data_IF_050842297656
#
_entry.id   IF_050842297656
#
_cell.length_a   1.000
_cell.length_b   1.000
_cell.length_c   1.000
_cell.angle_alpha   90.00
_cell.angle_beta   90.00
_cell.angle_gamma   90.00
#
_symmetry.space_group_name_H-M   'P 1'
#
loop_
_entity.id
_entity.type
_entity.pdbx_description
1 polymer ?
#
# COMPACT_ATOMS: atom_id res chain seq x y z
N UNK A 1 -11.84 0.91 16.59
CA UNK A 1 -11.74 2.02 16.30
C UNK A 1 -11.25 1.36 14.94
N UNK A 2 -11.92 2.12 13.66
CA UNK A 2 -10.75 2.20 12.46
C UNK A 2 -10.85 3.22 11.55
N UNK A 3 -9.63 3.10 10.72
CA UNK A 3 -9.44 4.65 9.78
C UNK A 3 -9.19 3.75 8.29
N UNK A 4 -9.26 4.57 7.44
CA UNK A 4 -8.86 4.77 6.16
C UNK A 4 -7.55 4.81 5.55
N UNK A 5 -7.02 3.96 4.47
CA UNK A 5 -5.56 4.82 4.20
C UNK A 5 -5.84 4.64 2.53
N UNK A 6 -5.61 5.28 1.50
CA UNK A 6 -5.44 4.97 0.29
C UNK A 6 -4.08 5.19 -0.08
N UNK A 7 -3.97 4.32 -1.20
CA UNK A 7 -2.62 4.24 -2.12
C UNK A 7 -2.65 4.25 -3.44
N UNK A 8 -2.08 4.60 -3.82
CA UNK A 8 -1.91 5.28 -5.67
C UNK A 8 -0.62 5.03 -5.77
N UNK A 9 -0.38 5.25 -7.06
CA UNK A 9 0.82 6.09 -7.81
C UNK A 9 0.38 7.36 -8.17
N UNK A 10 1.60 8.43 -7.86
CA UNK A 10 1.41 10.01 -7.84
C UNK A 10 2.19 10.49 -8.89
N UNK A 11 3.31 9.76 -9.17
CA UNK A 11 4.22 9.76 -10.73
C UNK A 11 4.49 8.32 -11.34
N UNK A 12 6.06 8.36 -12.30
CA UNK A 12 5.91 7.08 -12.76
C UNK A 12 7.55 6.30 -11.57
N UNK A 13 7.56 6.69 -10.67
CA UNK A 13 8.52 6.38 -10.02
C UNK A 13 8.13 6.59 -8.01
N UNK A 14 6.65 7.33 -7.87
CA UNK A 14 6.42 7.47 -6.70
C UNK A 14 4.80 6.43 -6.29
N UNK A 15 5.00 6.26 -5.59
CA UNK A 15 3.86 5.20 -5.06
C UNK A 15 3.31 5.91 -3.25
N UNK A 16 2.42 6.71 -3.14
CA UNK A 16 1.52 6.95 -2.18
C UNK A 16 1.19 6.29 -1.29
N UNK A 17 1.02 6.77 0.29
CA UNK A 17 0.01 6.54 1.16
C UNK A 17 -0.35 7.50 1.76
N UNK A 18 -1.71 7.42 1.36
CA UNK A 18 -2.81 8.84 2.16
C UNK A 18 -3.79 8.81 2.55
N UNK A 19 -4.08 9.41 4.15
CA UNK A 19 -5.06 9.64 4.95
C UNK A 19 -4.67 9.57 6.42
N UNK A 20 -4.86 8.70 7.31
CA UNK A 20 -4.55 8.54 8.49
C UNK A 20 -3.25 8.34 8.95
N UNK A 21 -2.31 7.22 8.10
CA UNK A 21 -0.81 7.72 7.73
C UNK A 21 -0.69 8.22 6.28
N UNK A 22 0.40 8.96 6.86
CA UNK A 22 1.28 10.06 5.40
C UNK A 22 2.52 9.74 5.28
N UNK A 23 2.72 8.80 4.04
CA UNK A 23 4.04 8.49 3.70
C UNK A 23 4.27 8.43 2.00
N UNK A 24 5.50 8.33 1.31
CA UNK A 24 5.59 7.85 0.05
C UNK A 24 6.87 7.02 0.02
N UNK A 25 7.15 6.09 -1.19
CA UNK A 25 8.02 5.15 -1.57
C UNK A 25 8.76 5.46 -2.86
N UNK A 26 9.62 6.04 -2.97
CA UNK A 26 10.35 6.05 -4.36
C UNK A 26 10.63 4.72 -4.74
N UNK A 27 10.40 4.36 -5.87
CA UNK A 27 10.78 2.95 -6.50
C UNK A 27 10.12 2.84 -8.50
N UNK A 28 11.14 3.62 -8.60
CA UNK A 28 11.68 3.31 -10.27
C UNK A 28 12.05 2.07 -10.56
N UNK A 29 11.57 1.69 -11.12
CA UNK A 29 11.76 -0.03 -11.84
C UNK A 29 11.23 -0.81 -10.71
N UNK A 30 10.91 -0.94 -9.82
CA UNK A 30 11.10 -1.80 -8.81
C UNK A 30 9.52 -1.42 -8.00
N UNK A 31 9.36 -2.61 -7.26
CA UNK A 31 7.91 -2.20 -6.44
C UNK A 31 8.16 -1.88 -5.37
N UNK A 32 6.95 -0.45 -5.42
CA UNK A 32 7.11 0.30 -4.29
C UNK A 32 6.12 -1.23 -2.96
N UNK A 33 6.75 -1.06 -1.47
CA UNK A 33 6.29 -2.11 -0.90
C UNK A 33 5.68 -1.25 0.88
N UNK A 34 4.53 -1.05 0.86
CA UNK A 34 4.44 -1.03 2.00
C UNK A 34 4.21 -1.84 3.26
N UNK A 35 4.02 -1.91 4.30
CA UNK A 35 4.18 -3.25 5.38
C UNK A 35 3.13 -2.82 6.25
N UNK A 36 1.81 -3.11 6.14
CA UNK A 36 0.80 -2.54 7.16
C UNK A 36 0.87 -3.82 8.41
N UNK A 37 1.05 -3.16 9.62
CA UNK A 37 0.48 -4.02 10.74
C UNK A 37 0.21 -3.58 11.80
N UNK A 38 -0.91 -4.21 12.53
CA UNK A 38 -1.69 -3.87 13.92
C UNK A 38 -2.01 -4.97 14.71
N UNK A 39 -2.44 -5.34 15.90
CA UNK A 39 -3.10 -6.10 16.47
C UNK A 39 -3.68 -6.78 15.59
N UNK A 40 -4.31 -7.08 14.95
CA UNK A 40 -5.17 -8.43 14.25
C UNK A 40 -4.87 -8.68 13.22
N UNK A 41 -3.63 -8.39 12.64
CA UNK A 41 -2.98 -8.83 11.72
C UNK A 41 -1.76 -8.18 10.61
N UNK A 42 -1.32 -8.61 9.74
CA UNK A 42 -0.48 -7.83 9.20
C UNK A 42 -0.09 -8.11 7.68
N UNK A 43 -0.38 -7.02 6.68
CA UNK A 43 -0.11 -7.24 4.79
C UNK A 43 0.87 -6.48 4.30
N UNK A 44 0.97 -6.76 2.93
CA UNK A 44 2.00 -5.28 1.92
C UNK A 44 0.88 -5.35 1.09
N UNK A 45 0.95 -4.10 1.02
CA UNK A 45 0.49 -3.17 -0.38
C UNK A 45 1.25 -3.13 -1.09
N UNK A 46 1.50 -3.76 -2.45
CA UNK A 46 2.26 -4.00 -3.59
C UNK A 46 2.02 -2.71 -4.61
N UNK A 47 2.68 -2.13 -4.90
CA UNK A 47 2.67 -1.11 -6.08
C UNK A 47 3.73 -1.52 -7.32
N UNK A 48 3.48 -1.61 -8.74
CA UNK A 48 4.22 -1.28 -9.75
C UNK A 48 3.79 -0.80 -10.54
N UNK A 49 4.83 0.04 -11.29
CA UNK A 49 4.51 0.96 -12.44
C UNK A 49 4.97 -0.04 -14.05
N UNK A 50 3.72 -0.18 -14.37
CA UNK A 50 3.75 -0.80 -15.87
C UNK A 50 4.16 -0.16 -17.22
N UNK A 51 4.89 -1.32 -18.24
CA UNK A 51 5.41 -0.87 -19.35
C UNK A 51 3.98 -0.15 -20.14
N UNK A 52 2.62 -0.13 -19.87
CA UNK A 52 1.57 0.56 -20.13
C UNK A 52 1.35 1.96 -19.67
N UNK A 53 2.63 2.14 -18.70
CA UNK A 53 2.09 4.07 -18.35
C UNK A 53 0.84 3.71 -17.45
N UNK A 54 0.81 2.81 -16.65
CA UNK A 54 -0.06 2.75 -15.48
C UNK A 54 0.59 2.15 -14.06
N UNK A 55 -0.16 2.70 -13.25
CA UNK A 55 -0.33 1.91 -12.28
C UNK A 55 -0.80 0.54 -11.86
N UNK A 56 -0.55 -0.87 -11.61
CA UNK A 56 -1.00 -1.92 -10.72
C UNK A 56 -0.87 -1.95 -9.31
N UNK A 57 -2.10 -1.94 -8.39
CA UNK A 57 -1.80 -2.14 -7.19
C UNK A 57 -2.69 -3.44 -6.20
N UNK A 58 -1.45 -3.87 -5.45
CA UNK A 58 -2.40 -5.05 -4.56
C UNK A 58 -2.17 -5.67 -3.41
N UNK A 59 -2.68 -6.35 -2.69
CA UNK A 59 -2.69 -6.91 -1.69
C UNK A 59 -2.12 -8.24 -0.94
N UNK A 60 -1.11 -8.50 -0.36
CA UNK A 60 0.25 -9.71 -0.38
C UNK A 60 0.29 -10.07 0.83
N UNK A 61 0.63 -11.27 1.49
CA UNK A 61 0.60 -11.74 2.73
C UNK A 61 2.10 -11.40 2.67
N UNK A 62 2.92 -11.36 3.80
CA UNK A 62 3.86 -10.99 4.26
C UNK A 62 4.81 -11.87 4.72
N UNK A 63 4.48 -13.34 4.91
CA UNK A 63 5.48 -14.29 4.68
C UNK A 63 4.73 -15.57 4.98
N UNK A 64 5.18 -16.83 4.88
CA UNK A 64 4.76 -18.23 4.43
C UNK A 64 3.80 -18.61 5.82
N UNK A 65 2.78 -19.12 5.65
CA UNK A 65 1.61 -19.51 6.74
C UNK A 65 0.83 -18.17 7.60
N UNK A 66 1.42 -16.88 7.14
CA UNK A 66 0.43 -15.38 7.70
C UNK A 66 -0.56 -15.37 6.92
N UNK A 67 -1.77 -15.35 7.12
CA UNK A 67 -3.11 -15.40 6.38
C UNK A 67 -3.04 -13.73 6.47
N UNK A 68 -3.49 -13.31 5.19
CA UNK A 68 -4.77 -12.15 5.23
C UNK A 68 -5.27 -11.50 6.32
N UNK A 69 -5.47 -10.35 7.04
CA UNK A 69 -6.36 -9.98 7.50
C UNK A 69 -7.26 -9.48 6.72
N UNK A 70 -8.53 -9.78 7.12
CA UNK A 70 -9.85 -9.36 7.07
C UNK A 70 -10.13 -7.98 6.58
N UNK A 71 -9.18 -7.23 6.23
CA UNK A 71 -9.68 -5.74 6.30
C UNK A 71 -10.51 -5.47 4.97
N UNK A 72 -11.73 -4.53 5.40
CA UNK A 72 -12.10 -4.35 3.86
C UNK A 72 -11.32 -3.30 3.12
N UNK A 73 -11.26 -3.79 1.81
CA UNK A 73 -10.28 -3.33 0.41
C UNK A 73 -11.14 -2.61 -0.64
N UNK A 74 -11.40 -1.76 -1.31
CA UNK A 74 -11.91 -1.28 -2.08
C UNK A 74 -10.78 -0.68 -3.63
N UNK A 75 -11.06 -0.99 -4.88
CA UNK A 75 -10.43 -0.85 -5.60
C UNK A 75 -11.46 0.45 -6.81
N UNK A 76 -10.73 1.86 -7.38
CA UNK A 76 -11.32 2.83 -8.26
C UNK A 76 -10.21 3.18 -9.35
N UNK A 77 -10.19 4.16 -10.20
CA UNK A 77 -9.32 4.41 -10.70
C UNK A 77 -9.23 5.99 -9.99
N UNK A 78 -7.89 6.34 -9.74
CA UNK A 78 -7.41 7.58 -9.00
C UNK A 78 -7.97 8.59 -9.74
N UNK A 79 -7.83 9.78 -9.26
CA UNK A 79 -8.32 10.98 -10.16
C UNK A 79 -7.04 11.64 -11.81
N UNK A 80 -6.31 10.78 -10.90
CA UNK A 80 -4.65 11.04 -11.66
C UNK A 80 -5.05 10.13 -13.14
N UNK A 81 -6.30 9.08 -13.45
CA UNK A 81 -6.17 8.59 -14.63
C UNK A 81 -5.72 7.45 -14.67
N UNK A 82 -4.13 7.60 -14.36
CA UNK A 82 -2.91 6.75 -15.01
C UNK A 82 -2.64 5.54 -13.50
N UNK A 83 -3.37 5.34 -12.29
CA UNK A 83 -3.18 5.08 -11.43
C UNK A 83 -4.48 4.14 -10.86
N UNK A 84 -4.90 3.24 -10.47
CA UNK A 84 -5.67 2.33 -9.70
C UNK A 84 -5.23 2.86 -8.16
N UNK A 85 -6.24 3.51 -7.27
CA UNK A 85 -6.34 3.53 -6.14
C UNK A 85 -7.04 2.98 -5.26
N UNK A 86 -6.39 2.20 -4.44
CA UNK A 86 -6.47 1.45 -3.70
C UNK A 86 -7.16 1.96 -1.95
N UNK A 87 -8.04 1.76 -1.48
CA UNK A 87 -8.34 2.02 -0.17
C UNK A 87 -8.97 0.67 0.75
N UNK A 88 -8.11 0.65 1.94
CA UNK A 88 -7.99 -0.08 3.25
C UNK A 88 -9.17 0.76 4.20
N UNK A 89 -9.80 0.04 4.71
CA UNK A 89 -10.67 0.34 6.29
C UNK A 89 -9.67 -0.57 7.46
N UNK A 90 -8.74 0.36 7.67
CA UNK A 90 -7.43 -0.29 8.71
C UNK A 90 -8.41 -0.39 10.19
N UNK A 91 -7.49 -1.27 11.34
CA UNK A 91 -7.47 -0.95 12.20
C UNK A 91 -6.55 -0.09 13.05
N UNK A 92 -7.10 1.14 14.04
CA UNK A 92 -6.54 2.04 14.51
C UNK A 92 -5.07 2.18 14.76
N UNK A 93 -5.10 1.12 15.53
CA UNK A 93 -3.67 0.68 16.06
C UNK A 93 -2.67 0.37 14.52
N UNK A 94 -3.39 0.21 13.61
CA UNK A 94 -2.18 -0.23 12.25
C UNK A 94 -1.12 0.96 12.16
N UNK A 95 0.02 0.10 12.00
CA UNK A 95 1.32 1.15 11.59
C UNK A 95 2.26 0.38 10.62
N UNK A 96 3.14 1.84 9.66
CA UNK A 96 3.86 1.28 8.93
C UNK A 96 5.41 0.69 9.27
N UNK A 97 5.49 -0.68 8.73
CA UNK A 97 6.48 -1.30 9.14
C UNK A 97 7.86 -1.06 8.36
N UNK A 98 8.59 0.15 8.79
CA UNK A 98 9.54 0.63 8.06
C UNK A 98 11.14 -0.11 7.85
N UNK A 99 11.84 -0.34 6.85
CA UNK A 99 12.87 -1.46 6.94
C UNK A 99 13.72 -0.32 8.34
N UNK A 100 14.80 -1.33 8.96
CA UNK A 100 15.49 -1.17 9.64
C UNK A 100 16.97 -0.31 8.70
N UNK A 101 17.52 1.19 8.77
CA UNK A 101 18.76 1.39 8.72
C UNK A 101 19.49 0.45 8.58
N UNK A 102 20.38 0.09 7.03
CA UNK A 102 21.42 -0.98 7.51
C UNK A 102 22.62 0.48 7.99
N UNK A 103 23.04 0.33 9.36
CA UNK A 103 24.35 1.16 9.58
C UNK A 103 25.27 0.72 8.79
#
# INVERSE_FOLDING_TARGET
>A
MTKQLHFYGASDDLLECEGAIREEIGCYNSPGIYHLKSSEGEMQVVGYYLDSGVWSLGISQVAEDVPLPAWPATYVMHERGYSVQLTITVPDDTILVLPEEEE
#
